data_IF_303344436593
#
_entry.id   IF_303344436593
#
_cell.length_a   1.000
_cell.length_b   1.000
_cell.length_c   1.000
_cell.angle_alpha   90.00
_cell.angle_beta   90.00
_cell.angle_gamma   90.00
#
_symmetry.space_group_name_H-M   'P 1'
#
loop_
_entity.id
_entity.type
_entity.pdbx_description
1 polymer ?
#
# COMPACT_ATOMS: atom_id res chain seq x y z
N UNK A 1 -40.92 -6.78 -19.25
CA UNK A 1 -41.59 -6.28 -20.31
C UNK A 1 -40.41 -4.81 -19.74
N UNK A 2 -39.20 -4.82 -19.87
CA UNK A 2 -38.92 -4.09 -21.29
C UNK A 2 -38.88 -2.33 -20.45
N UNK A 3 -37.53 -2.05 -20.68
CA UNK A 3 -36.34 -1.62 -21.52
C UNK A 3 -35.58 -0.45 -20.52
N UNK A 4 -34.09 -0.63 -20.53
CA UNK A 4 -33.47 0.47 -21.40
C UNK A 4 -33.02 1.79 -20.86
N UNK A 5 -32.46 3.00 -21.24
CA UNK A 5 -31.21 2.81 -20.88
C UNK A 5 -30.45 4.19 -20.37
N UNK A 6 -29.47 4.41 -19.67
CA UNK A 6 -28.96 5.47 -19.37
C UNK A 6 -27.53 5.10 -18.64
N UNK A 7 -26.54 5.25 -19.56
CA UNK A 7 -25.45 5.10 -19.46
C UNK A 7 -24.61 6.47 -19.19
N UNK A 8 -23.80 6.92 -17.99
CA UNK A 8 -22.75 8.44 -17.85
C UNK A 8 -23.56 8.96 -16.64
N UNK A 9 -23.57 9.77 -15.73
CA UNK A 9 -22.44 11.01 -15.47
C UNK A 9 -21.97 10.96 -14.27
N UNK A 10 -20.48 10.92 -13.72
CA UNK A 10 -19.34 11.05 -13.21
C UNK A 10 -19.27 11.80 -11.70
N UNK A 11 -18.61 11.41 -10.97
CA UNK A 11 -17.68 12.07 -10.36
C UNK A 11 -17.69 13.59 -9.72
N UNK A 12 -18.39 13.77 -8.72
CA UNK A 12 -17.45 14.68 -8.05
C UNK A 12 -18.05 14.80 -6.43
N UNK A 13 -17.41 14.81 -5.60
CA UNK A 13 -17.62 15.71 -4.18
C UNK A 13 -16.87 14.17 -3.01
N UNK A 14 -15.93 14.47 -2.68
CA UNK A 14 -15.54 14.62 -1.26
C UNK A 14 -14.31 14.98 -0.67
N UNK A 15 -14.07 16.31 -0.89
CA UNK A 15 -13.45 16.85 0.33
C UNK A 15 -14.05 17.34 0.96
N UNK A 16 -14.16 16.60 2.52
CA UNK A 16 -15.33 17.04 3.38
C UNK A 16 -15.13 16.67 4.94
N UNK A 17 -14.29 17.71 5.43
CA UNK A 17 -13.93 16.35 6.72
C UNK A 17 -14.76 15.82 7.85
N UNK A 18 -13.77 14.50 8.33
CA UNK A 18 -14.48 14.21 9.43
C UNK A 18 -13.14 14.28 10.73
N UNK A 19 -12.64 15.45 11.33
CA UNK A 19 -12.49 15.35 12.53
C UNK A 19 -13.48 14.99 13.27
N UNK A 20 -13.11 14.34 14.59
CA UNK A 20 -13.53 13.52 15.42
C UNK A 20 -14.06 12.32 15.07
N UNK A 21 -14.22 10.89 15.34
CA UNK A 21 -14.37 9.99 16.29
C UNK A 21 -13.02 9.17 16.66
N UNK A 22 -12.99 8.84 17.95
CA UNK A 22 -12.05 8.28 18.81
C UNK A 22 -10.76 8.45 19.23
N UNK A 23 -10.52 9.30 20.11
CA UNK A 23 -10.03 9.73 21.13
C UNK A 23 -9.41 8.16 21.51
N UNK A 24 -8.72 7.44 21.22
CA UNK A 24 -7.54 6.35 21.59
C UNK A 24 -7.77 5.17 22.39
N UNK A 25 -6.37 4.37 22.36
CA UNK A 25 -5.04 4.39 23.24
C UNK A 25 -4.43 4.45 22.62
N UNK A 26 -3.25 4.91 22.80
CA UNK A 26 -2.08 5.58 22.43
C UNK A 26 -1.70 3.97 21.80
N UNK A 27 -1.34 4.28 20.37
CA UNK A 27 -0.08 4.45 19.59
C UNK A 27 0.52 3.13 19.63
N UNK A 28 0.44 2.43 19.10
CA UNK A 28 1.08 1.50 18.33
C UNK A 28 1.88 1.82 17.12
N UNK A 29 1.01 2.73 16.50
CA UNK A 29 1.88 3.06 15.32
C UNK A 29 2.35 4.88 15.25
N UNK A 30 2.65 5.50 16.82
CA UNK A 30 3.41 6.20 16.93
C UNK A 30 4.43 5.67 17.92
N UNK A 31 4.31 4.58 18.59
CA UNK A 31 5.14 3.58 19.22
C UNK A 31 5.95 3.12 18.54
N UNK A 32 5.89 2.61 17.10
CA UNK A 32 6.67 1.82 16.34
C UNK A 32 7.64 2.97 15.27
N UNK A 33 6.72 4.24 14.79
CA UNK A 33 7.59 5.56 14.39
C UNK A 33 8.69 6.03 15.81
N UNK A 34 8.26 5.66 16.80
CA UNK A 34 9.69 6.32 18.17
C UNK A 34 10.44 5.36 17.49
N UNK A 35 9.91 3.81 18.13
CA UNK A 35 11.00 2.79 17.77
C UNK A 35 11.89 2.69 16.37
N UNK A 36 10.99 3.12 15.49
CA UNK A 36 12.03 3.27 14.10
C UNK A 36 12.59 4.58 13.89
N UNK A 37 12.26 5.91 14.84
CA UNK A 37 12.93 7.05 14.75
C UNK A 37 14.73 6.45 15.45
N UNK A 38 14.31 5.89 16.79
CA UNK A 38 15.24 5.02 17.69
C UNK A 38 16.42 4.27 16.83
N UNK A 39 15.66 3.66 15.96
CA UNK A 39 16.72 2.64 15.50
C UNK A 39 17.37 3.33 14.46
N UNK A 40 16.74 4.42 13.81
CA UNK A 40 17.43 5.53 12.69
C UNK A 40 18.63 6.12 13.86
N UNK A 41 18.56 6.26 14.36
CA UNK A 41 19.33 7.38 15.46
C UNK A 41 20.92 6.34 15.53
N UNK A 42 20.36 5.50 16.08
CA UNK A 42 21.43 4.26 16.57
C UNK A 42 22.06 3.97 15.42
N UNK A 43 21.46 3.87 14.03
CA UNK A 43 22.10 2.94 12.82
C UNK A 43 23.07 3.95 11.86
N UNK A 44 22.98 5.59 11.88
CA UNK A 44 24.03 6.40 10.74
C UNK A 44 23.38 5.83 9.88
N UNK A 45 22.57 5.55 8.87
CA UNK A 45 22.31 4.79 7.84
C UNK A 45 20.80 5.09 7.62
N UNK A 46 20.54 5.94 6.25
CA UNK A 46 18.51 6.21 6.42
C UNK A 46 18.40 4.71 6.19
N UNK A 47 16.93 4.16 6.37
CA UNK A 47 15.77 3.37 6.72
C UNK A 47 16.38 2.95 4.82
N UNK A 48 17.12 1.49 4.49
CA UNK A 48 17.25 1.03 2.97
C UNK A 48 16.61 1.21 2.53
N UNK A 49 16.42 2.14 1.03
CA UNK A 49 15.50 1.77 -0.03
C UNK A 49 15.09 0.55 -0.13
N UNK A 50 13.45 0.03 0.15
CA UNK A 50 13.43 -0.93 -0.59
C UNK A 50 12.97 -1.01 -2.13
N UNK A 51 13.34 -2.44 -2.56
CA UNK A 51 13.17 -2.62 -4.08
C UNK A 51 13.62 -3.66 -4.46
N UNK A 52 12.80 -3.85 -5.73
CA UNK A 52 13.44 -5.58 -6.49
C UNK A 52 14.37 -4.94 -7.67
N UNK A 53 14.89 -3.69 -7.87
CA UNK A 53 15.25 -3.01 -9.02
C UNK A 53 14.55 -2.42 -10.38
N UNK A 54 13.30 -2.84 -10.23
CA UNK A 54 11.89 -2.55 -10.93
C UNK A 54 11.04 -1.16 -10.45
N UNK A 55 10.67 -1.62 -9.52
CA UNK A 55 9.80 -1.13 -8.87
C UNK A 55 10.92 -0.52 -6.89
N UNK A 56 10.70 0.59 -6.26
CA UNK A 56 11.23 1.44 -5.17
C UNK A 56 10.70 1.75 -4.39
N UNK A 57 10.85 2.00 -3.26
CA UNK A 57 10.03 2.36 -1.93
C UNK A 57 10.69 2.89 -1.09
N UNK A 58 11.01 4.71 -0.84
CA UNK A 58 11.61 4.84 0.06
C UNK A 58 11.15 4.68 1.54
N UNK A 59 11.02 4.24 2.45
CA UNK A 59 10.34 4.30 3.91
C UNK A 59 10.54 5.44 4.68
N UNK A 60 11.04 6.57 4.40
CA UNK A 60 11.43 8.11 4.68
C UNK A 60 10.22 9.04 4.08
N UNK A 61 10.44 8.64 2.98
CA UNK A 61 9.22 9.89 2.17
C UNK A 61 7.98 9.49 1.90
N UNK A 62 7.71 7.93 1.69
CA UNK A 62 6.93 7.30 1.39
C UNK A 62 6.57 7.12 0.31
N UNK A 63 7.44 7.81 -1.05
CA UNK A 63 7.46 7.65 -1.82
C UNK A 63 7.78 6.53 -2.78
N UNK A 64 7.38 6.13 -3.99
CA UNK A 64 7.26 4.97 -4.98
C UNK A 64 7.85 5.36 -6.13
N UNK A 65 8.83 5.14 -6.64
CA UNK A 65 9.14 4.92 -8.28
C UNK A 65 9.49 3.97 -8.94
N UNK A 66 8.91 3.08 -10.14
CA UNK A 66 9.51 2.70 -11.15
C UNK A 66 11.03 3.22 -11.90
N UNK A 67 11.38 2.49 -12.17
CA UNK A 67 12.92 2.80 -12.84
C UNK A 67 12.54 3.89 -14.13
N UNK A 68 13.56 5.02 -13.95
CA UNK A 68 13.11 6.09 -14.96
C UNK A 68 11.75 6.70 -14.85
N UNK A 69 10.99 6.48 -13.94
CA UNK A 69 9.29 7.79 -13.29
C UNK A 69 9.83 8.12 -12.93
N UNK A 70 9.33 9.40 -12.25
CA UNK A 70 9.22 10.39 -11.61
C UNK A 70 8.48 9.30 -10.20
N UNK A 71 9.01 9.89 -9.21
CA UNK A 71 8.49 9.38 -7.46
C UNK A 71 7.17 10.42 -7.19
N UNK A 72 6.11 8.90 -6.89
CA UNK A 72 4.78 9.03 -6.59
C UNK A 72 4.39 8.75 -5.27
N UNK A 73 3.98 10.06 -4.27
CA UNK A 73 3.84 10.06 -2.62
C UNK A 73 2.61 8.66 -2.62
N UNK A 74 2.88 8.10 -1.77
CA UNK A 74 1.98 6.65 -1.52
C UNK A 74 0.94 7.65 -0.26
N UNK A 75 -0.10 6.93 -0.34
CA UNK A 75 -1.58 6.76 0.93
C UNK A 75 -0.67 5.84 2.36
N UNK A 76 -0.80 5.77 3.29
CA UNK A 76 -0.83 4.74 4.43
C UNK A 76 -0.81 3.52 3.99
N UNK A 77 -2.01 2.97 3.43
CA UNK A 77 -2.23 1.90 3.03
C UNK A 77 -1.62 1.21 1.94
N UNK A 78 -1.54 2.21 0.66
CA UNK A 78 -0.82 1.82 -0.46
C UNK A 78 0.83 1.85 -0.08
N UNK A 79 1.42 2.19 1.04
CA UNK A 79 2.73 2.36 1.56
C UNK A 79 2.84 1.11 2.22
N UNK A 80 2.05 0.59 2.73
CA UNK A 80 2.16 -0.80 3.53
C UNK A 80 1.86 -1.75 2.77
N UNK A 81 0.67 -2.25 1.87
CA UNK A 81 0.71 -2.84 0.75
C UNK A 81 1.93 -3.25 0.03
N UNK A 82 2.43 -2.18 -0.69
CA UNK A 82 3.79 -2.18 -1.09
C UNK A 82 5.09 -2.79 -0.92
N UNK A 83 5.30 -2.21 0.81
CA UNK A 83 6.32 -2.55 1.35
C UNK A 83 6.21 -4.55 1.86
N UNK A 84 4.77 -4.75 2.16
CA UNK A 84 4.59 -6.20 2.72
C UNK A 84 5.10 -6.82 1.03
N UNK A 85 4.89 -6.47 0.19
CA UNK A 85 5.38 -7.23 -1.10
C UNK A 85 6.83 -7.14 -1.32
N UNK A 86 7.42 -6.22 -0.90
CA UNK A 86 9.42 -5.37 -1.81
C UNK A 86 9.59 -5.85 -0.27
N UNK A 87 9.11 -6.08 0.57
CA UNK A 87 10.15 -7.06 1.90
C UNK A 87 10.74 -8.17 1.54
N UNK A 88 9.94 -8.92 0.95
CA UNK A 88 10.56 -10.22 0.12
C UNK A 88 10.07 -10.58 -1.24
N UNK A 89 10.83 -9.60 -1.94
CA UNK A 89 10.38 -9.76 -3.78
C UNK A 89 10.25 -11.33 -4.05
N UNK A 90 9.18 -12.00 -5.01
CA UNK A 90 9.45 -12.73 -5.30
C UNK A 90 8.07 -13.72 -4.19
N UNK A 91 7.87 -13.23 -2.87
CA UNK A 91 7.15 -14.26 -2.41
C UNK A 91 5.67 -13.52 -3.15
N UNK A 92 4.70 -14.47 -2.63
CA UNK A 92 3.46 -14.78 -3.07
C UNK A 92 2.93 -14.66 -1.53
N UNK A 93 1.88 -13.45 -1.46
CA UNK A 93 1.46 -13.05 0.03
C UNK A 93 -0.68 -13.14 -0.57
N UNK A 94 -0.73 -13.66 -0.17
CA UNK A 94 -2.42 -13.88 0.03
C UNK A 94 -3.15 -13.10 0.08
N UNK A 95 -5.18 -12.82 -0.24
CA UNK A 95 -5.74 -11.75 0.32
C UNK A 95 -5.74 -11.52 2.33
N UNK A 96 -5.84 -12.46 2.68
CA UNK A 96 -5.77 -12.29 4.80
C UNK A 96 -4.15 -12.25 4.76
N UNK A 97 -3.13 -12.57 4.20
CA UNK A 97 -1.76 -11.93 4.62
C UNK A 97 -1.27 -10.26 4.66
N UNK A 98 -1.99 -10.45 3.59
CA UNK A 98 -1.79 -8.50 3.03
C UNK A 98 -3.00 -7.72 4.15
N UNK A 99 -4.19 -8.14 4.30
CA UNK A 99 -5.42 -8.05 5.23
C UNK A 99 -4.64 -7.50 6.60
N UNK A 100 -3.64 -8.52 7.10
CA UNK A 100 -3.49 -8.86 8.53
C UNK A 100 -2.22 -7.29 8.79
N UNK A 101 -1.55 -7.21 7.50
CA UNK A 101 -0.16 -6.27 6.84
C UNK A 101 -1.01 -4.61 7.41
N UNK A 102 -1.95 -4.86 6.63
CA UNK A 102 -2.60 -3.25 6.54
C UNK A 102 -3.51 -3.18 7.52
N UNK A 103 -4.52 -3.37 7.98
CA UNK A 103 -5.29 -3.33 9.54
C UNK A 103 -5.54 -3.63 10.44
N UNK A 104 -4.31 -4.83 10.25
CA UNK A 104 -4.00 -5.16 11.67
C UNK A 104 -4.84 -5.97 12.37
N UNK A 105 -5.03 -6.30 13.56
CA UNK A 105 -6.14 -7.42 13.84
C UNK A 105 -6.95 -6.70 14.85
N UNK A 106 -8.27 -6.77 14.60
CA UNK A 106 -9.88 -6.23 15.03
C UNK A 106 -10.17 -5.33 14.21
N UNK A 107 -9.34 -5.38 13.10
CA UNK A 107 -10.27 -3.77 12.25
C UNK A 107 -11.24 -4.55 11.21
N UNK A 108 -12.35 -4.00 10.94
CA UNK A 108 -13.06 -4.44 9.97
C UNK A 108 -12.47 -4.08 8.31
N UNK A 109 -12.12 -5.14 7.61
CA UNK A 109 -11.88 -4.86 5.78
C UNK A 109 -13.02 -5.06 5.00
N UNK A 110 -13.35 -3.87 4.45
CA UNK A 110 -13.79 -4.57 2.98
C UNK A 110 -12.99 -5.59 2.41
N UNK A 111 -14.17 -6.73 1.98
CA UNK A 111 -13.97 -7.82 1.08
C UNK A 111 -13.25 -7.75 0.28
N UNK A 112 -12.77 -6.46 -0.63
CA UNK A 112 -12.26 -5.93 -1.91
C UNK A 112 -11.30 -5.00 -1.56
N UNK A 113 -11.14 -4.92 -0.63
CA UNK A 113 -10.13 -3.54 -0.19
C UNK A 113 -8.55 -3.76 -0.68
N UNK A 114 -8.50 -4.62 -0.71
CA UNK A 114 -6.77 -5.43 -1.40
C UNK A 114 -7.04 -5.02 -2.65
N UNK A 115 -7.81 -5.80 -3.29
CA UNK A 115 -8.02 -5.28 -4.58
C UNK A 115 -8.10 -3.97 -5.41
N UNK A 116 -8.79 -2.85 -4.50
CA UNK A 116 -8.88 -1.49 -5.01
C UNK A 116 -7.71 -1.03 -4.39
N UNK A 117 -6.42 -1.37 -3.14
CA UNK A 117 -5.14 -0.75 -3.41
C UNK A 117 -4.61 -1.06 -4.08
N UNK A 118 -4.32 -2.63 -4.44
CA UNK A 118 -3.43 -3.36 -5.57
C UNK A 118 -3.67 -2.43 -7.18
N UNK A 119 -5.16 -2.07 -7.76
CA UNK A 119 -5.23 -1.12 -8.53
C UNK A 119 -4.89 0.10 -8.30
N UNK A 120 -5.15 0.83 -6.96
CA UNK A 120 -4.88 2.07 -6.99
C UNK A 120 -3.16 2.42 -7.64
N UNK A 121 -1.89 1.50 -6.68
CA UNK A 121 -1.09 1.39 -6.53
C UNK A 121 -0.51 1.16 -8.46
N UNK A 122 -1.40 0.50 -9.26
CA UNK A 122 -1.08 -0.43 -10.90
C UNK A 122 -1.58 0.77 -11.44
N UNK A 123 -2.13 2.15 -10.91
CA UNK A 123 -3.05 3.22 -11.68
C UNK A 123 -1.69 4.27 -11.41
N UNK A 124 -0.90 3.82 -10.40
CA UNK A 124 0.70 5.16 -10.31
C UNK A 124 1.50 4.52 -10.44
N UNK A 125 2.13 3.10 -10.45
CA UNK A 125 3.30 2.83 -10.91
C UNK A 125 3.32 1.65 -12.31
N UNK A 126 2.50 1.70 -12.74
CA UNK A 126 2.09 0.66 -13.98
C UNK A 126 1.67 -0.34 -13.63
N UNK A 127 0.76 -0.99 -14.79
CA UNK A 127 0.14 -2.26 -14.40
C UNK A 127 0.74 -3.66 -14.13
N UNK A 128 1.89 -3.93 -14.49
CA UNK A 128 3.22 -5.01 -14.26
C UNK A 128 4.06 -5.29 -12.71
N UNK A 129 3.92 -3.95 -12.40
CA UNK A 129 4.67 -3.65 -11.09
C UNK A 129 4.23 -4.77 -10.42
N UNK A 130 2.83 -5.24 -9.19
CA UNK A 130 1.97 -6.29 -8.82
C UNK A 130 1.64 -7.44 -9.72
N UNK A 131 1.90 -8.69 -9.35
CA UNK A 131 1.22 -9.79 -10.30
C UNK A 131 0.46 -10.12 -9.59
N UNK A 132 -0.54 -10.78 -10.56
CA UNK A 132 -1.55 -11.51 -10.12
C UNK A 132 -1.45 -13.03 -10.00
N UNK A 133 -0.85 -13.57 -9.11
CA UNK A 133 -1.24 -15.34 -8.88
C UNK A 133 -2.21 -15.55 -8.81
N UNK A 134 -2.79 -16.22 -9.70
CA UNK A 134 -4.22 -16.77 -9.89
C UNK A 134 -4.05 -17.96 -9.01
N UNK A 135 -5.20 -17.70 -8.11
CA UNK A 135 -5.84 -18.28 -6.89
C UNK A 135 -4.60 -18.43 -5.55
N UNK A 136 -4.16 -17.59 -5.62
CA UNK A 136 -2.75 -17.71 -4.34
C UNK A 136 -3.17 -16.35 -4.47
N UNK A 137 -2.61 -15.17 -4.62
CA UNK A 137 -2.24 -13.88 -4.36
C UNK A 137 -1.73 -13.06 -5.19
N UNK A 138 -0.63 -12.30 -4.31
CA UNK A 138 -0.04 -11.55 -5.21
C UNK A 138 1.71 -10.99 -5.10
N UNK A 139 2.08 -10.87 -6.21
CA UNK A 139 3.49 -11.11 -6.32
C UNK A 139 4.29 -9.46 -6.52
N UNK A 140 5.53 -8.99 -5.89
CA UNK A 140 6.39 -8.17 -6.86
C UNK A 140 7.54 -9.31 -6.68
N UNK A 141 8.26 -9.20 -8.83
CA UNK A 141 9.28 -9.98 -9.43
C UNK A 141 10.23 -9.50 -8.17
N UNK A 142 10.83 -10.67 -7.96
CA UNK A 142 12.49 -10.80 -7.78
C UNK A 142 13.29 -10.32 -8.56
N UNK A 143 14.15 -9.31 -8.85
CA UNK A 143 15.04 -9.30 -10.10
C UNK A 143 15.96 -10.50 -10.00
N UNK A 144 16.22 -11.61 -10.95
CA UNK A 144 17.27 -11.87 -10.95
C UNK A 144 18.74 -11.29 -11.27
#
# INVERSE_FOLDING_TARGET
>A
ITARDGLDDRLRGLDGGADDYVLKPFDMAELLARMRAVLRRRGGSASPVLSNGVVSLDPATKEAHVRNSVPVRLSNREFALLQALLVRPGAILSRSELEDRIYGWGQEVESNAVEFLIHALRRKLGSETIKNVRGVGWMVSKSS
#
